data_IF_552388792846
#
_entry.id   IF_552388792846
#
_cell.length_a   1.000
_cell.length_b   1.000
_cell.length_c   1.000
_cell.angle_alpha   90.00
_cell.angle_beta   90.00
_cell.angle_gamma   90.00
#
_symmetry.space_group_name_H-M   'P 1'
#
loop_
_entity.id
_entity.type
_entity.pdbx_description
1 polymer ?
#
# COMPACT_ATOMS: atom_id res chain seq x y z
N UNK A 1 -14.60 10.90 -18.40
CA UNK A 1 -14.41 10.75 -17.23
C UNK A 1 -12.26 10.94 -17.65
N UNK A 2 -12.04 11.58 -17.17
CA UNK A 2 -10.20 11.78 -16.91
C UNK A 2 -9.40 10.66 -16.54
N UNK A 3 -8.92 10.24 -17.61
CA UNK A 3 -8.11 9.00 -17.49
C UNK A 3 -6.73 9.27 -16.43
N UNK A 4 -6.28 8.72 -15.18
CA UNK A 4 -4.80 8.64 -14.49
C UNK A 4 -4.11 8.58 -15.72
N UNK A 5 -3.05 9.13 -15.85
CA UNK A 5 -1.58 9.19 -16.87
C UNK A 5 -0.52 9.27 -16.15
N UNK A 6 -0.89 9.98 -15.34
CA UNK A 6 0.24 10.27 -14.23
C UNK A 6 0.19 10.12 -12.60
N UNK A 7 1.35 9.64 -11.90
CA UNK A 7 1.20 9.25 -10.85
C UNK A 7 2.42 9.78 -10.02
N UNK A 8 1.96 10.68 -8.79
CA UNK A 8 2.92 10.49 -7.76
C UNK A 8 3.07 9.90 -6.73
N UNK A 9 4.48 9.54 -6.56
CA UNK A 9 4.36 8.52 -5.54
C UNK A 9 4.89 9.35 -3.78
N UNK A 10 4.27 9.69 -2.90
CA UNK A 10 5.03 9.94 -1.74
C UNK A 10 5.46 9.26 -0.35
N UNK A 11 6.89 9.07 -0.26
CA UNK A 11 7.12 7.87 0.71
C UNK A 11 7.78 6.35 -0.02
N UNK A 12 9.15 6.29 0.57
CA UNK A 12 9.85 5.66 -0.74
C UNK A 12 10.50 4.24 0.23
N UNK A 13 9.05 3.75 1.15
CA UNK A 13 9.03 2.98 2.16
C UNK A 13 8.75 1.55 1.35
N UNK A 14 8.86 0.02 2.24
CA UNK A 14 8.40 -1.15 1.68
C UNK A 14 7.59 -0.25 0.75
N UNK A 15 5.78 -0.01 1.00
CA UNK A 15 4.65 -0.07 0.05
C UNK A 15 5.18 0.80 -0.90
N UNK A 16 5.83 2.16 -0.54
CA UNK A 16 5.56 3.19 -1.78
C UNK A 16 6.94 2.38 -3.47
N UNK A 17 7.74 1.61 -2.90
CA UNK A 17 8.67 0.79 -3.52
C UNK A 17 7.91 -0.12 -4.17
N UNK A 18 6.76 -0.94 -3.58
CA UNK A 18 6.32 -2.16 -4.01
C UNK A 18 4.83 -1.40 -5.54
N UNK A 19 4.35 -0.04 -5.09
CA UNK A 19 3.51 0.58 -5.61
C UNK A 19 4.61 1.11 -7.43
N UNK A 20 5.61 1.75 -6.87
CA UNK A 20 6.80 2.19 -8.00
C UNK A 20 6.78 1.23 -9.13
N UNK A 21 7.12 0.04 -8.89
CA UNK A 21 7.41 -1.40 -9.70
C UNK A 21 6.02 -1.43 -10.55
N UNK A 22 4.90 -1.79 -9.30
CA UNK A 22 3.84 -2.09 -10.33
C UNK A 22 2.89 -0.83 -11.29
N UNK A 23 3.34 0.10 -10.95
CA UNK A 23 3.04 0.89 -11.93
C UNK A 23 3.53 1.28 -12.80
N UNK A 24 4.98 0.82 -12.42
CA UNK A 24 5.94 1.07 -13.84
C UNK A 24 5.65 0.10 -14.92
N UNK A 25 4.78 -0.81 -14.44
CA UNK A 25 4.46 -2.17 -15.86
C UNK A 25 3.42 -1.52 -16.61
N UNK A 26 2.60 -0.89 -15.77
CA UNK A 26 1.44 -0.06 -17.22
C UNK A 26 1.58 0.80 -18.13
N UNK A 27 1.69 -0.04 -19.01
CA UNK A 27 1.92 0.86 -20.09
C UNK A 27 0.87 2.37 -20.09
N UNK A 28 1.84 3.33 -20.81
CA UNK A 28 1.34 5.22 -20.90
C UNK A 28 1.05 5.60 -20.05
N UNK A 29 1.97 5.08 -18.26
CA UNK A 29 2.02 5.87 -17.07
C UNK A 29 3.15 6.14 -16.80
N UNK A 30 3.13 7.94 -16.28
CA UNK A 30 4.45 8.63 -16.10
C UNK A 30 4.39 8.44 -14.78
N UNK A 31 5.74 7.91 -13.63
CA UNK A 31 5.47 7.82 -12.26
C UNK A 31 6.76 8.56 -12.00
N UNK A 32 6.62 9.32 -10.91
CA UNK A 32 7.39 10.39 -10.06
C UNK A 32 7.37 9.68 -8.23
N UNK A 33 8.16 10.05 -7.68
CA UNK A 33 8.34 9.87 -6.46
C UNK A 33 8.93 10.81 -5.95
N UNK A 34 8.83 11.27 -4.22
CA UNK A 34 9.13 12.60 -3.09
C UNK A 34 9.44 10.89 -2.26
N UNK A 35 11.15 10.95 -2.02
CA UNK A 35 11.27 10.48 -0.76
C UNK A 35 12.66 11.37 -0.06
N UNK A 36 11.94 11.36 1.32
CA UNK A 36 12.88 12.26 2.46
C UNK A 36 14.58 11.96 2.09
N UNK A 37 15.02 10.80 1.74
CA UNK A 37 16.31 10.65 1.40
C UNK A 37 16.49 9.16 0.42
N UNK A 38 17.32 9.45 -0.61
CA UNK A 38 17.10 8.39 -1.38
C UNK A 38 18.92 8.41 -2.17
N UNK A 39 19.64 6.90 -2.16
CA UNK A 39 20.63 7.07 -2.62
C UNK A 39 20.81 7.08 -4.11
N UNK A 40 21.72 7.34 -4.71
CA UNK A 40 21.66 7.29 -6.28
C UNK A 40 21.71 6.27 -7.38
N UNK A 41 22.05 5.69 -6.42
CA UNK A 41 22.40 4.00 -7.49
C UNK A 41 21.07 3.09 -7.03
N UNK A 42 19.49 3.67 -6.25
CA UNK A 42 18.42 3.43 -5.80
C UNK A 42 17.62 3.57 -7.21
N UNK A 43 16.85 2.54 -7.72
CA UNK A 43 16.24 2.23 -8.59
C UNK A 43 15.30 3.22 -8.90
N UNK A 44 14.61 4.05 -7.63
CA UNK A 44 13.49 4.89 -8.13
C UNK A 44 14.44 6.65 -7.83
N UNK A 45 16.06 6.73 -8.40
CA UNK A 45 16.42 8.02 -8.25
C UNK A 45 16.34 8.62 -8.96
N UNK A 46 16.22 8.05 -10.49
CA UNK A 46 15.61 8.54 -11.62
C UNK A 46 14.48 9.66 -12.12
N UNK A 47 13.55 8.60 -10.93
CA UNK A 47 11.77 9.18 -11.15
C UNK A 47 11.44 10.23 -9.96
N UNK A 48 12.89 10.20 -9.13
CA UNK A 48 12.36 10.85 -7.69
C UNK A 48 12.63 12.65 -7.57
N UNK A 49 11.55 13.24 -7.18
CA UNK A 49 11.33 14.63 -7.32
C UNK A 49 12.39 14.99 -5.80
N UNK A 50 12.50 16.60 -5.54
CA UNK A 50 13.66 17.10 -4.86
C UNK A 50 11.96 17.85 -3.45
N UNK A 51 10.85 17.83 -4.24
CA UNK A 51 10.06 18.75 -3.31
C UNK A 51 8.89 18.22 -3.51
N UNK A 52 7.72 17.62 -2.69
CA UNK A 52 6.39 17.45 -2.89
C UNK A 52 5.45 18.25 -3.97
N UNK A 53 5.60 19.23 -4.24
CA UNK A 53 4.71 20.11 -4.94
C UNK A 53 5.02 20.26 -6.78
N UNK A 54 6.61 19.29 -6.72
CA UNK A 54 6.92 18.80 -7.80
C UNK A 54 6.02 17.97 -8.73
N UNK A 55 5.19 17.29 -8.06
CA UNK A 55 4.24 16.52 -8.11
C UNK A 55 2.99 17.06 -8.47
N UNK A 56 2.94 18.56 -8.46
CA UNK A 56 1.48 18.79 -8.40
C UNK A 56 0.99 18.73 -9.78
N UNK A 57 1.57 18.49 -11.11
CA UNK A 57 1.67 18.10 -12.11
C UNK A 57 0.84 16.86 -12.47
N UNK A 58 1.19 15.71 -11.91
CA UNK A 58 0.47 14.12 -11.78
C UNK A 58 -1.34 14.09 -11.76
N UNK A 59 -1.93 13.30 -12.25
CA UNK A 59 -3.24 12.99 -12.07
C UNK A 59 -3.58 12.80 -10.82
N UNK A 60 -3.10 11.94 -10.13
CA UNK A 60 -2.74 11.14 -8.78
C UNK A 60 -1.46 11.18 -7.41
N UNK A 61 -2.29 11.38 -6.60
CA UNK A 61 -0.89 11.55 -5.41
C UNK A 61 -1.30 10.25 -4.74
N UNK A 62 -0.18 8.83 -4.45
CA UNK A 62 -0.55 8.45 -3.70
C UNK A 62 0.54 8.67 -2.10
N UNK A 63 0.01 8.74 -1.06
CA UNK A 63 0.89 8.70 0.47
C UNK A 63 0.82 7.66 1.00
N UNK A 64 1.86 6.84 0.39
CA UNK A 64 3.01 6.13 0.80
C UNK A 64 3.72 5.71 2.45
N UNK A 65 3.21 7.02 3.33
CA UNK A 65 4.05 7.07 4.42
C UNK A 65 3.33 6.45 5.42
N UNK A 66 4.35 6.27 6.39
CA UNK A 66 3.62 5.90 8.03
C UNK A 66 2.38 6.76 8.50
N UNK A 67 1.21 5.61 8.58
CA UNK A 67 0.74 6.54 9.48
C UNK A 67 0.13 7.84 9.71
N UNK A 68 0.87 8.13 10.84
CA UNK A 68 1.03 9.16 11.57
C UNK A 68 1.63 10.09 11.04
N UNK A 69 2.15 9.98 9.74
CA UNK A 69 2.76 11.19 8.51
C UNK A 69 1.63 11.50 7.62
N UNK A 70 0.75 10.91 7.37
CA UNK A 70 -0.55 10.99 6.45
C UNK A 70 -0.86 12.10 6.22
N UNK A 71 -1.50 12.69 7.65
CA UNK A 71 -2.25 14.23 7.78
C UNK A 71 -1.26 15.08 7.51
N UNK A 72 0.68 15.38 8.05
CA UNK A 72 1.07 16.54 7.55
C UNK A 72 1.53 16.58 6.55
N UNK A 73 1.45 15.08 5.63
CA UNK A 73 2.11 14.73 4.33
C UNK A 73 0.49 15.66 3.28
N UNK A 74 -0.65 15.20 3.69
CA UNK A 74 -1.29 15.59 3.09
C UNK A 74 -1.88 17.27 3.48
N UNK A 75 -1.92 17.70 4.50
CA UNK A 75 -1.73 19.39 4.45
C UNK A 75 -1.11 20.13 3.68
N UNK A 76 0.15 19.90 2.98
CA UNK A 76 0.96 20.25 2.26
C UNK A 76 0.16 20.25 0.79
N UNK A 77 -0.72 19.29 0.24
CA UNK A 77 -1.59 18.64 -0.26
C UNK A 77 -2.65 19.63 -0.87
N UNK A 78 -2.98 20.62 -0.01
CA UNK A 78 -4.61 20.98 -0.02
C UNK A 78 -5.22 21.78 -1.14
N UNK A 79 -3.67 22.12 -1.58
CA UNK A 79 -3.89 23.52 -3.23
C UNK A 79 -3.89 22.75 -3.93
N UNK A 80 -3.11 21.07 -4.18
CA UNK A 80 -3.48 20.60 -5.02
C UNK A 80 -4.76 19.74 -5.97
N UNK A 81 -5.18 19.99 -7.12
CA UNK A 81 -5.87 20.19 -8.20
C UNK A 81 -6.65 18.62 -8.47
N UNK A 82 -5.20 17.77 -8.81
CA UNK A 82 -5.74 16.33 -8.98
C UNK A 82 -6.52 15.54 -7.58
N UNK A 83 -6.21 14.33 -7.45
CA UNK A 83 -7.29 12.82 -6.94
C UNK A 83 -5.42 13.21 -5.70
N UNK A 84 -5.98 13.15 -4.30
CA UNK A 84 -4.90 12.97 -3.18
C UNK A 84 -5.74 11.55 -2.91
N UNK A 85 -4.84 10.19 -2.56
CA UNK A 85 -4.74 9.23 -1.93
C UNK A 85 -3.87 8.44 -1.20
N UNK A 86 -4.56 8.35 0.47
CA UNK A 86 -3.83 7.91 1.60
C UNK A 86 -3.81 6.18 1.06
N UNK A 87 -2.38 5.71 1.40
CA UNK A 87 -2.69 3.82 1.29
C UNK A 87 -2.46 3.21 2.80
N UNK A 88 -3.50 3.61 3.79
CA UNK A 88 -3.39 3.17 5.31
C UNK A 88 -4.90 2.35 5.47
N UNK A 89 -4.83 1.18 5.88
CA UNK A 89 -5.56 0.39 6.36
C UNK A 89 -6.81 1.02 7.26
N UNK A 90 -5.44 1.30 8.28
CA UNK A 90 -5.98 2.03 9.39
C UNK A 90 -6.65 3.68 9.55
N UNK A 91 -6.43 4.14 8.74
CA UNK A 91 -6.20 5.84 8.99
C UNK A 91 -7.61 6.00 8.18
N UNK A 92 -8.78 6.82 8.38
CA UNK A 92 -9.88 7.26 7.59
C UNK A 92 -9.63 8.13 6.54
N UNK A 93 -10.93 8.05 5.76
CA UNK A 93 -10.46 8.79 4.35
C UNK A 93 -10.31 10.40 5.31
N UNK A 94 -9.64 11.46 4.69
CA UNK A 94 -9.38 12.68 5.20
C UNK A 94 -9.68 13.58 4.09
N UNK A 95 -10.08 14.24 4.10
CA UNK A 95 -10.52 15.69 3.07
C UNK A 95 -9.48 16.92 2.98
N UNK A 96 -8.38 16.15 2.57
CA UNK A 96 -7.21 17.29 2.31
C UNK A 96 -7.68 18.37 0.74
N UNK A 97 -8.19 17.91 -0.26
CA UNK A 97 -8.70 18.51 -1.21
C UNK A 97 -10.26 17.58 -1.48
N UNK A 98 -10.91 18.75 -2.27
CA UNK A 98 -12.26 17.73 -3.13
C UNK A 98 -12.30 16.70 -3.38
N UNK A 99 -11.21 16.15 -4.02
CA UNK A 99 -10.59 14.69 -4.68
C UNK A 99 -9.74 13.73 -3.84
N UNK A 100 -10.57 13.58 -2.51
CA UNK A 100 -9.79 13.08 -1.85
C UNK A 100 -10.13 11.46 -1.60
N UNK A 101 -9.38 10.62 -1.61
CA UNK A 101 -9.11 9.06 -1.00
C UNK A 101 -8.50 8.04 -0.53
N UNK A 102 -8.91 7.28 -0.62
CA UNK A 102 -8.44 6.02 0.06
C UNK A 102 -7.66 4.96 -1.29
N UNK A 103 -6.24 4.31 -1.40
CA UNK A 103 -5.98 3.52 -2.54
C UNK A 103 -5.30 2.47 -1.48
N UNK A 104 -6.19 1.56 -0.63
CA UNK A 104 -5.31 0.24 0.48
C UNK A 104 -5.48 -0.81 -0.59
N UNK A 105 -4.07 -1.23 -0.93
CA UNK A 105 -3.69 -2.60 -0.82
C UNK A 105 -3.48 -3.61 -0.10
N UNK A 106 -4.54 -4.54 0.51
CA UNK A 106 -4.44 -5.61 1.49
C UNK A 106 -3.17 -6.73 1.44
N UNK A 107 -1.68 -6.01 1.87
CA UNK A 107 -1.20 -7.52 1.48
C UNK A 107 0.07 -7.11 2.46
N UNK A 108 0.29 -8.17 3.15
CA UNK A 108 2.23 -7.90 3.94
C UNK A 108 3.20 -7.45 2.75
N UNK A 109 3.70 -6.41 2.76
CA UNK A 109 5.16 -6.17 2.29
C UNK A 109 6.38 -5.86 2.35
N UNK A 110 7.49 -6.85 1.80
CA UNK A 110 8.67 -7.02 2.59
C UNK A 110 9.49 -6.25 2.04
N UNK A 111 10.60 -5.96 2.32
CA UNK A 111 11.67 -4.93 1.55
C UNK A 111 12.31 -5.87 0.55
N UNK A 112 12.92 -6.84 0.59
CA UNK A 112 13.36 -7.93 -0.27
C UNK A 112 12.70 -8.31 -1.02
N UNK A 113 11.45 -8.14 -1.28
CA UNK A 113 10.68 -9.09 -2.94
C UNK A 113 9.46 -8.11 -3.17
N UNK A 114 9.80 -7.59 -4.01
CA UNK A 114 8.88 -6.75 -4.96
C UNK A 114 7.20 -7.58 -5.40
N UNK A 115 6.39 -7.88 -5.21
CA UNK A 115 4.80 -8.74 -4.99
C UNK A 115 4.03 -7.93 -6.19
N UNK A 116 3.46 -9.18 -7.28
CA UNK A 116 2.70 -8.63 -8.21
C UNK A 116 1.33 -7.77 -7.47
N UNK A 117 0.72 -6.77 -7.93
CA UNK A 117 -0.97 -6.62 -7.40
C UNK A 117 -1.59 -7.54 -8.33
N UNK A 118 -1.37 -8.02 -9.20
CA UNK A 118 -2.85 -8.33 -9.90
C UNK A 118 -3.43 -9.29 -9.15
N UNK A 119 -3.23 -10.16 -7.88
CA UNK A 119 -3.67 -10.94 -7.16
C UNK A 119 -4.02 -9.97 -5.60
N UNK A 120 -3.66 -8.85 -5.34
CA UNK A 120 -3.85 -8.28 -3.91
C UNK A 120 -5.15 -7.43 -3.70
N UNK A 121 -5.95 -7.96 -3.16
CA UNK A 121 -7.37 -6.96 -2.63
C UNK A 121 -6.70 -5.29 -2.91
N UNK A 122 -7.68 -4.38 -3.50
CA UNK A 122 -7.63 -2.94 -3.52
C UNK A 122 -8.68 -2.70 -3.33
N UNK A 123 -8.73 -1.90 -1.76
CA UNK A 123 -9.77 -1.51 -1.31
C UNK A 123 -10.08 -0.10 -1.38
N UNK A 124 -10.55 0.90 -2.08
CA UNK A 124 -10.75 1.71 -2.53
C UNK A 124 -11.91 2.93 -2.23
N UNK A 125 -12.17 3.76 -1.77
CA UNK A 125 -12.75 5.22 -1.08
C UNK A 125 -12.01 6.66 -1.37
N UNK A 126 -13.80 6.94 -1.69
CA UNK A 126 -13.32 8.53 -2.13
C UNK A 126 -14.31 9.33 -1.66
N UNK A 127 -13.93 10.60 -1.80
CA UNK A 127 -14.71 12.25 -0.86
C UNK A 127 -15.77 12.36 -1.85
N UNK A 128 -16.22 11.97 -2.96
CA UNK A 128 -17.11 11.63 -3.96
C UNK A 128 -17.40 10.90 -4.67
N UNK A 129 -18.64 10.49 -5.25
CA UNK A 129 -18.33 9.50 -6.26
C UNK A 129 -17.95 9.56 -7.80
N UNK A 130 -17.49 10.61 -7.77
CA UNK A 130 -16.17 10.50 -8.90
C UNK A 130 -14.66 10.37 -8.81
N UNK A 131 -14.46 10.95 -8.01
CA UNK A 131 -13.35 10.45 -7.28
C UNK A 131 -13.33 8.62 -6.60
N UNK A 132 -14.51 7.87 -6.12
CA UNK A 132 -14.31 7.40 -6.05
C UNK A 132 -14.42 6.22 -7.59
N UNK A 133 -15.04 6.62 -8.96
CA UNK A 133 -15.22 5.77 -9.83
C UNK A 133 -13.52 6.05 -10.62
N UNK A 134 -13.31 7.15 -10.48
CA UNK A 134 -11.65 7.68 -11.17
C UNK A 134 -10.54 6.28 -10.48
N UNK A 135 -10.49 6.73 -9.33
CA UNK A 135 -9.86 5.37 -8.42
C UNK A 135 -10.09 4.22 -8.51
N UNK A 136 -10.85 3.76 -8.39
CA UNK A 136 -11.45 2.27 -8.95
C UNK A 136 -11.21 1.95 -10.14
N UNK A 137 -11.39 2.13 -11.53
CA UNK A 137 -11.22 2.32 -12.84
C UNK A 137 -9.50 2.43 -12.72
N UNK A 138 -8.27 3.16 -11.82
CA UNK A 138 -7.31 2.95 -11.96
C UNK A 138 -6.72 1.69 -11.84
N UNK A 139 -7.40 1.29 -9.95
CA UNK A 139 -7.41 -0.04 -9.52
C UNK A 139 -7.14 -1.52 -10.31
N UNK A 140 -8.25 -1.16 -11.33
CA UNK A 140 -8.41 -2.34 -12.28
C UNK A 140 -7.02 -2.46 -12.83
N UNK A 141 -6.31 -1.11 -13.25
CA UNK A 141 -5.28 -1.70 -14.25
C UNK A 141 -4.02 -2.43 -13.24
N UNK A 142 -4.25 -2.64 -12.03
CA UNK A 142 -3.18 -3.42 -11.36
C UNK A 142 -3.77 -4.41 -10.57
N UNK A 143 -4.79 -4.71 -9.97
CA UNK A 143 -5.28 -5.54 -9.44
C UNK A 143 -6.75 -6.30 -10.06
N UNK A 144 -6.91 -7.35 -10.11
CA UNK A 144 -8.26 -8.17 -10.47
C UNK A 144 -8.60 -8.59 -9.54
N UNK A 145 -8.58 -8.16 -8.00
CA UNK A 145 -9.67 -7.91 -7.15
C UNK A 145 -9.49 -6.46 -6.39
N UNK A 146 -10.73 -5.67 -6.85
CA UNK A 146 -10.61 -4.39 -6.56
C UNK A 146 -12.14 -4.11 -5.93
N UNK A 147 -12.51 -3.40 -4.90
CA UNK A 147 -14.02 -3.12 -4.27
C UNK A 147 -13.74 -1.73 -3.36
N UNK A 148 -14.70 -1.36 -3.65
CA UNK A 148 -15.54 -0.30 -3.12
C UNK A 148 -15.62 -0.41 -1.23
N UNK A 149 -14.50 0.41 -0.29
CA UNK A 149 -14.73 -0.20 0.85
C UNK A 149 -15.07 1.32 1.69
N UNK A 150 -16.01 1.39 2.88
CA UNK A 150 -15.83 2.74 3.82
C UNK A 150 -14.56 2.32 4.41
N UNK A 151 -14.20 3.45 5.47
CA UNK A 151 -13.34 3.58 6.25
C UNK A 151 -13.62 2.83 7.34
N UNK A 152 -14.93 3.06 7.92
CA UNK A 152 -15.33 2.03 9.16
C UNK A 152 -15.08 0.31 8.68
N UNK A 153 -15.64 0.14 7.54
CA UNK A 153 -15.32 -1.11 7.32
C UNK A 153 -13.63 -1.54 7.09
N UNK A 154 -13.27 -0.81 6.36
CA UNK A 154 -11.60 -1.11 6.34
C UNK A 154 -10.82 -1.55 7.22
N UNK A 155 -11.04 -0.56 8.09
CA UNK A 155 -10.45 -0.23 9.46
C UNK A 155 -10.78 -1.77 10.56
N UNK A 156 -11.52 -2.22 10.19
CA UNK A 156 -12.24 -3.75 10.83
C UNK A 156 -11.59 -4.70 9.92
N UNK A 157 -11.67 -4.56 8.88
CA UNK A 157 -10.17 -5.34 7.79
C UNK A 157 -9.19 -5.26 8.06
N UNK A 158 -9.06 -3.88 8.56
CA UNK A 158 -7.13 -4.03 8.56
C UNK A 158 -6.96 -4.71 9.95
N UNK A 159 -7.52 -4.34 11.05
CA UNK A 159 -7.64 -5.41 12.40
C UNK A 159 -7.44 -6.64 12.26
N UNK A 160 -8.38 -7.19 11.45
CA UNK A 160 -8.87 -8.77 11.12
C UNK A 160 -7.30 -8.66 10.58
N UNK A 161 -6.74 -8.38 9.37
CA UNK A 161 -5.50 -8.97 9.13
C UNK A 161 -4.60 -8.67 10.10
N UNK A 162 -4.30 -7.86 10.90
CA UNK A 162 -3.08 -7.92 11.77
C UNK A 162 -3.38 -9.02 12.64
N UNK A 163 -4.56 -9.24 12.63
CA UNK A 163 -4.56 -10.58 14.06
C UNK A 163 -4.16 -11.56 12.92
N UNK A 164 -4.99 -11.50 12.06
CA UNK A 164 -4.22 -12.99 11.68
C UNK A 164 -2.93 -13.11 11.02
N UNK A 165 -2.43 -12.10 10.51
CA UNK A 165 -0.81 -12.02 10.09
C UNK A 165 0.14 -11.65 10.29
N UNK A 166 0.08 -10.38 11.52
CA UNK A 166 0.84 -10.01 12.29
C UNK A 166 1.27 -11.01 13.14
N UNK A 167 0.40 -11.34 14.40
CA UNK A 167 0.42 -11.65 15.29
C UNK A 167 0.79 -13.52 15.21
N UNK A 168 0.23 -14.03 14.27
CA UNK A 168 0.51 -15.55 13.44
C UNK A 168 2.38 -15.09 13.23
N UNK A 169 2.86 -14.84 12.74
CA UNK A 169 4.11 -14.19 12.19
C UNK A 169 4.58 -13.98 13.61
N UNK A 170 4.31 -12.75 14.19
CA UNK A 170 4.89 -12.48 15.88
C UNK A 170 5.32 -14.29 16.49
N UNK A 171 4.29 -14.91 16.92
CA UNK A 171 4.43 -15.96 17.38
C UNK A 171 5.16 -16.97 16.75
N UNK A 172 5.51 -17.26 15.26
CA UNK A 172 6.42 -18.51 14.60
C UNK A 172 7.72 -17.61 14.99
N UNK A 173 7.79 -16.42 15.17
CA UNK A 173 9.50 -15.96 15.03
C UNK A 173 9.67 -15.95 16.79
N UNK A 174 8.75 -16.24 17.83
CA UNK A 174 9.06 -16.65 19.16
C UNK A 174 9.21 -18.20 19.00
N UNK A 175 8.70 -18.56 18.48
CA UNK A 175 8.75 -20.55 18.32
C UNK A 175 10.22 -20.40 17.79
N UNK A 176 10.66 -20.39 16.54
CA UNK A 176 11.70 -20.21 16.11
C UNK A 176 12.69 -19.59 16.80
N UNK A 177 12.87 -18.65 17.66
CA UNK A 177 14.01 -18.26 18.76
C UNK A 177 14.06 -19.10 20.25
N UNK A 178 12.70 -20.05 20.50
CA UNK A 178 12.64 -20.61 21.12
C UNK A 178 13.86 -22.01 20.89
N UNK A 179 13.47 -22.68 19.88
CA UNK A 179 13.69 -23.88 19.18
C UNK A 179 15.53 -23.64 19.33
N UNK A 180 15.84 -22.06 18.46
CA UNK A 180 17.25 -22.21 18.27
C UNK A 180 18.00 -22.23 19.91
N UNK A 181 17.40 -21.62 20.98
CA UNK A 181 17.88 -21.84 21.85
C UNK A 181 18.12 -22.98 22.87
N UNK A 182 17.08 -24.31 21.94
CA UNK A 182 16.99 -25.92 22.71
C UNK A 182 17.99 -26.59 21.52
N UNK A 183 19.10 -25.65 20.61
CA UNK A 183 19.67 -26.54 19.71
C UNK A 183 18.25 -27.65 18.67
N UNK A 184 17.17 -27.16 18.33
CA UNK A 184 16.47 -27.63 17.53
C UNK A 184 16.05 -26.94 16.51
N UNK A 185 16.24 -27.76 15.28
CA UNK A 185 15.62 -27.23 14.11
C UNK A 185 14.56 -26.72 13.70
N UNK A 186 14.15 -25.65 13.44
CA UNK A 186 12.73 -25.12 13.26
C UNK A 186 12.21 -25.95 12.10
N UNK A 187 13.01 -26.75 11.18
CA UNK A 187 12.17 -27.09 9.85
C UNK A 187 11.18 -28.42 10.37
N UNK A 188 11.27 -29.21 11.21
CA UNK A 188 10.45 -30.19 12.03
C UNK A 188 9.33 -29.99 12.05
N UNK A 189 8.85 -28.05 12.21
CA UNK A 189 7.27 -27.94 12.70
C UNK A 189 6.73 -27.16 11.79
N UNK A 190 7.70 -27.18 10.22
CA UNK A 190 7.04 -26.60 9.05
C UNK A 190 5.97 -27.34 8.90
N UNK A 191 5.13 -28.44 8.85
CA UNK A 191 4.77 -29.89 8.22
C UNK A 191 3.43 -29.32 9.07
N UNK A 192 3.73 -29.49 10.28
CA UNK A 192 2.58 -28.82 11.05
C UNK A 192 1.94 -27.38 11.00
N UNK A 193 2.44 -26.48 10.94
CA UNK A 193 2.59 -25.40 10.82
C UNK A 193 1.42 -25.16 9.64
N UNK A 194 2.04 -25.92 8.04
CA UNK A 194 1.52 -25.98 6.67
C UNK A 194 -0.50 -26.13 7.19
N UNK A 195 -0.11 -27.89 7.87
CA UNK A 195 -1.50 -28.40 8.21
C UNK A 195 -2.17 -27.42 8.62
N UNK A 196 -1.72 -27.15 10.14
CA UNK A 196 -2.63 -26.40 10.82
C UNK A 196 -3.25 -25.20 10.24
N UNK A 197 -2.66 -23.93 9.19
CA UNK A 197 -3.34 -22.95 8.74
C UNK A 197 -4.38 -23.61 7.27
N UNK A 198 -3.61 -24.31 6.58
CA UNK A 198 -4.67 -25.01 5.77
C UNK A 198 -6.16 -25.64 6.57
N UNK A 199 -5.96 -25.90 7.90
CA UNK A 199 -7.15 -26.76 8.17
C UNK A 199 -8.28 -25.15 8.96
N UNK A 200 -7.20 -24.40 9.23
CA UNK A 200 -7.99 -23.46 9.50
C UNK A 200 -8.69 -22.50 9.00
N UNK A 201 -8.16 -22.48 7.35
CA UNK A 201 -9.16 -21.53 6.18
C UNK A 201 -10.07 -22.22 5.51
N UNK A 202 -10.24 -23.83 5.61
CA UNK A 202 -11.34 -24.86 5.15
C UNK A 202 -12.24 -25.05 6.18
N UNK A 203 -12.30 -24.40 7.10
CA UNK A 203 -13.37 -24.47 8.28
C UNK A 203 -14.50 -23.73 8.34
#
# INVERSE_FOLDING_TARGET
>A
MHMIQSVGIIGCGTLGRNLFHNLKSLNGLTIQCFCRSIEKDDALYQSSVRQIEELFHCDLILIAVSDQNIIEVGQILTNYSGIVAHCSGATPLHHFNSKSGVFYPLQSFSKSVIRSFKEVPLFIEGANEETTKQLYSFAQRLSNQVEQLSSEKRQKLHLAAVMSQNFSNHLIALTQAYLEKESISFQALIPLLKEGLSNAIHQ
#
